data_IF_727217740267
#
_entry.id   IF_727217740267
#
_cell.length_a   1.000
_cell.length_b   1.000
_cell.length_c   1.000
_cell.angle_alpha   90.00
_cell.angle_beta   90.00
_cell.angle_gamma   90.00
#
_symmetry.space_group_name_H-M   'P 1'
#
loop_
_entity.id
_entity.type
_entity.pdbx_description
1 polymer ?
#
# COMPACT_ATOMS: atom_id res chain seq x y z
N UNK A 1 -26.52 -2.75 1.70
CA UNK A 1 -25.47 -2.35 2.32
C UNK A 1 -25.39 -1.11 1.98
N UNK A 2 -24.62 -0.32 2.71
CA UNK A 2 -24.51 1.42 2.49
C UNK A 2 -23.43 1.49 1.78
N UNK A 3 -23.63 1.48 0.35
CA UNK A 3 -22.97 1.84 -1.09
C UNK A 3 -21.69 3.01 -0.70
N UNK A 4 -22.08 4.21 0.09
CA UNK A 4 -21.32 4.98 0.08
C UNK A 4 -19.82 4.66 1.76
N UNK A 5 -20.39 4.02 2.42
CA UNK A 5 -19.89 3.27 3.43
C UNK A 5 -18.79 2.29 2.86
N UNK A 6 -19.12 1.21 2.24
CA UNK A 6 -18.67 0.23 1.69
C UNK A 6 -17.83 0.37 0.26
N UNK A 7 -18.29 1.00 -0.09
CA UNK A 7 -17.48 1.28 -1.36
C UNK A 7 -16.21 2.38 -1.19
N UNK A 8 -15.59 3.17 -0.77
CA UNK A 8 -14.15 3.74 -0.30
C UNK A 8 -13.95 2.32 0.28
N UNK A 9 -14.33 1.93 1.19
CA UNK A 9 -13.67 0.79 2.47
C UNK A 9 -12.90 -0.50 1.39
N UNK A 10 -13.89 -0.89 0.38
CA UNK A 10 -13.16 -1.96 -0.11
C UNK A 10 -12.12 -1.61 -1.57
N UNK A 11 -12.73 -0.04 -1.93
CA UNK A 11 -11.46 0.30 -2.54
C UNK A 11 -9.76 0.58 -2.12
N UNK A 12 -10.25 1.28 -0.89
CA UNK A 12 -9.27 1.45 -0.41
C UNK A 12 -8.34 -0.39 0.41
N UNK A 13 -9.52 -1.41 0.73
CA UNK A 13 -8.57 -2.56 1.07
C UNK A 13 -7.69 -2.76 -0.02
N UNK A 14 -7.99 -2.93 -1.32
CA UNK A 14 -7.64 -3.49 -2.50
C UNK A 14 -6.38 -2.75 -2.90
N UNK A 15 -6.36 -1.24 -2.89
CA UNK A 15 -4.81 -0.48 -2.46
C UNK A 15 -3.81 -0.82 -2.02
N UNK A 16 -4.40 -1.26 -0.46
CA UNK A 16 -3.73 -1.64 0.42
C UNK A 16 -3.32 -2.99 -0.15
N UNK A 17 -4.03 -3.95 -0.57
CA UNK A 17 -3.21 -5.08 -0.87
C UNK A 17 -2.35 -4.99 -2.01
N UNK A 18 -2.25 -3.87 -3.45
CA UNK A 18 -1.41 -3.45 -3.79
C UNK A 18 -0.21 -3.28 -3.58
N UNK A 19 -0.32 -2.25 -2.55
CA UNK A 19 0.79 -1.64 -1.79
C UNK A 19 1.70 -2.33 -1.01
N UNK A 20 0.84 -3.66 0.05
CA UNK A 20 1.98 -4.56 0.35
C UNK A 20 2.32 -5.79 -0.71
N UNK A 21 2.03 -5.84 -1.58
CA UNK A 21 2.85 -6.75 -2.90
C UNK A 21 3.99 -5.67 -3.26
N UNK A 22 3.38 -3.98 -3.60
CA UNK A 22 4.71 -3.71 -4.37
C UNK A 22 6.04 -3.54 -3.25
N UNK A 23 5.44 -3.45 -1.74
CA UNK A 23 6.65 -3.43 -0.68
C UNK A 23 7.02 -4.95 -0.18
N UNK A 24 6.82 -5.99 -0.97
CA UNK A 24 6.81 -7.10 -0.35
C UNK A 24 8.24 -7.43 -1.88
N UNK A 25 7.44 -7.12 -2.72
CA UNK A 25 8.46 -7.40 -3.83
C UNK A 25 9.90 -6.70 -3.86
N UNK A 26 9.46 -5.10 -3.37
CA UNK A 26 10.46 -4.54 -3.42
C UNK A 26 11.43 -5.14 -2.60
N UNK A 27 11.20 -5.64 -0.99
CA UNK A 27 11.68 -6.24 -0.03
C UNK A 27 12.60 -7.69 -0.77
N UNK A 28 12.23 -8.28 -1.96
CA UNK A 28 12.78 -9.31 -2.34
C UNK A 28 14.02 -9.01 -2.99
N UNK A 29 13.74 -7.96 -3.74
CA UNK A 29 15.20 -7.17 -3.96
C UNK A 29 16.16 -7.24 -3.74
N UNK A 30 16.33 -7.50 -2.62
CA UNK A 30 17.56 -7.27 -1.67
C UNK A 30 17.74 -8.26 -0.74
N UNK A 31 17.14 -9.58 -1.57
CA UNK A 31 17.62 -10.78 -0.62
C UNK A 31 18.62 -11.52 -1.88
N UNK A 32 19.46 -10.72 -2.74
CA UNK A 32 20.41 -11.24 -3.53
C UNK A 32 21.79 -11.21 -2.96
N UNK A 33 22.28 -12.61 -3.09
CA UNK A 33 23.65 -13.00 -2.33
C UNK A 33 24.48 -11.60 -2.37
N UNK A 34 24.72 -10.53 -3.35
CA UNK A 34 24.92 -9.50 -3.37
C UNK A 34 25.34 -8.40 -2.66
N UNK A 35 26.06 -7.72 -1.23
CA UNK A 35 26.08 -6.67 -0.37
C UNK A 35 25.42 -6.26 -0.50
N UNK A 36 26.50 -5.46 -2.12
CA UNK A 36 25.80 -4.06 -2.29
C UNK A 36 24.71 -3.92 -3.15
N UNK A 37 23.67 -4.86 -2.53
CA UNK A 37 21.93 -4.93 -2.94
C UNK A 37 21.53 -4.28 -1.94
N UNK A 38 22.18 -4.01 -0.50
CA UNK A 38 21.60 -3.47 0.83
C UNK A 38 22.03 -2.41 0.88
N UNK A 39 22.38 -1.73 0.16
CA UNK A 39 22.76 -0.09 0.44
C UNK A 39 21.46 0.10 -0.04
N UNK A 40 20.87 0.96 1.28
CA UNK A 40 19.53 1.37 1.43
C UNK A 40 19.10 2.20 0.09
N UNK A 41 18.94 1.93 -0.99
CA UNK A 41 18.56 2.51 -2.04
C UNK A 41 17.01 3.21 -2.31
N UNK A 42 16.93 4.29 -2.41
CA UNK A 42 15.18 5.10 -2.43
C UNK A 42 15.22 4.49 -3.65
N UNK A 43 14.12 3.68 -4.50
CA UNK A 43 13.57 3.40 -5.25
C UNK A 43 12.29 3.74 -5.67
N UNK A 44 11.97 3.70 -6.90
CA UNK A 44 10.64 4.37 -7.37
C UNK A 44 9.53 3.24 -6.42
N UNK A 45 10.17 2.09 -6.16
CA UNK A 45 9.07 1.00 -5.84
C UNK A 45 8.53 0.99 -4.68
N UNK A 46 9.69 1.70 -2.99
CA UNK A 46 9.27 1.85 -1.71
C UNK A 46 8.28 3.60 -1.62
N UNK A 47 9.14 4.29 -2.49
CA UNK A 47 7.67 5.42 -2.56
C UNK A 47 6.40 5.31 -3.33
N UNK A 48 6.26 4.62 -4.18
CA UNK A 48 4.84 4.28 -4.73
C UNK A 48 4.19 3.15 -3.83
N UNK A 49 4.93 2.13 -3.10
CA UNK A 49 4.08 1.44 -2.10
C UNK A 49 3.51 2.42 -0.83
N UNK A 50 4.66 3.28 0.00
CA UNK A 50 4.26 4.43 0.53
C UNK A 50 2.70 4.69 0.58
N UNK A 51 2.83 5.44 -0.81
CA UNK A 51 2.01 6.34 -1.15
C UNK A 51 0.71 5.79 -1.65
N UNK A 52 0.60 4.03 -1.98
CA UNK A 52 -0.72 3.60 -2.17
C UNK A 52 -1.01 2.84 -0.85
N UNK A 53 -0.29 2.71 0.34
CA UNK A 53 -0.56 2.47 1.89
C UNK A 53 -1.49 3.69 1.81
N UNK A 54 -1.18 4.60 2.48
CA UNK A 54 -1.78 6.42 2.44
C UNK A 54 -3.20 6.14 1.70
N UNK A 55 -3.02 6.31 0.87
CA UNK A 55 -4.03 6.30 -0.29
C UNK A 55 -5.37 5.17 0.51
N UNK A 56 -4.77 4.15 0.05
CA UNK A 56 -5.60 3.13 0.82
C UNK A 56 -5.80 3.34 1.91
N UNK A 57 -5.40 3.89 3.21
CA UNK A 57 -5.65 4.19 4.61
C UNK A 57 -6.95 5.44 4.68
N UNK A 58 -6.63 6.35 3.77
CA UNK A 58 -7.49 7.42 3.55
C UNK A 58 -8.79 6.92 3.65
N UNK A 59 -8.98 6.42 2.22
CA UNK A 59 -10.28 5.61 1.51
C UNK A 59 -11.09 4.87 2.28
N UNK A 60 -10.30 3.91 3.54
CA UNK A 60 -11.05 3.26 4.38
C UNK A 60 -11.43 4.10 5.66
N UNK A 61 -10.22 5.21 5.87
CA UNK A 61 -11.04 6.05 7.13
C UNK A 61 -12.16 6.72 6.49
N UNK A 62 -11.92 7.20 5.20
CA UNK A 62 -13.48 8.15 4.69
C UNK A 62 -14.48 7.11 4.68
N UNK A 63 -14.42 6.40 4.63
CA UNK A 63 -15.58 5.17 3.95
C UNK A 63 -16.11 5.18 5.80
N UNK A 64 -15.47 4.43 6.55
CA UNK A 64 -15.45 4.20 7.88
C UNK A 64 -16.52 5.87 8.73
N UNK A 65 -15.94 6.90 8.15
CA UNK A 65 -16.52 8.53 8.38
C UNK A 65 -18.13 8.48 8.21
N UNK A 66 -18.14 7.68 6.77
CA UNK A 66 -19.71 7.62 5.94
C UNK A 66 -20.67 6.69 6.54
N UNK A 67 -20.24 6.17 8.36
CA UNK A 67 -20.84 5.18 8.69
C UNK A 67 -22.25 5.13 9.02
N UNK A 68 -22.14 6.82 9.43
CA UNK A 68 -24.08 7.70 9.92
C UNK A 68 -24.77 7.17 9.44
#
# INVERSE_FOLDING_TARGET
MNLRMWGPILAGGIIEAIAVLVMVGYGFSFMHPDPAAFAFSYGTMDYLGIILALIGLALIMVGGSLKK
#
